data_IF_368070117987
#
_entry.id   IF_368070117987
#
_cell.length_a   1.000
_cell.length_b   1.000
_cell.length_c   1.000
_cell.angle_alpha   90.00
_cell.angle_beta   90.00
_cell.angle_gamma   90.00
#
_symmetry.space_group_name_H-M   'P 1'
#
loop_
_entity.id
_entity.type
_entity.pdbx_description
1 polymer ?
#
# COMPACT_ATOMS: atom_id res chain seq x y z
N UNK A 1 -33.45 0.72 -15.37
CA UNK A 1 -32.36 0.86 -14.83
C UNK A 1 -31.79 -0.52 -14.56
N UNK A 2 -30.71 -0.80 -14.73
CA UNK A 2 -29.57 -1.79 -14.21
C UNK A 2 -28.97 -1.57 -12.74
N UNK A 3 -29.55 -2.23 -12.24
CA UNK A 3 -28.99 -2.08 -10.82
C UNK A 3 -27.57 -2.80 -10.49
N UNK A 4 -26.50 -2.02 -10.73
CA UNK A 4 -25.46 -2.62 -10.29
C UNK A 4 -25.28 -2.30 -8.83
N UNK A 5 -24.73 -3.86 -8.40
CA UNK A 5 -24.12 -4.27 -7.14
C UNK A 5 -23.17 -3.63 -7.08
N UNK A 6 -22.47 -2.71 -6.16
CA UNK A 6 -21.28 -1.79 -5.46
C UNK A 6 -20.60 -3.10 -5.21
N UNK A 7 -19.16 -3.21 -6.07
CA UNK A 7 -18.33 -4.30 -5.49
C UNK A 7 -17.94 -4.25 -3.33
N UNK A 8 -17.60 -5.45 -3.13
CA UNK A 8 -17.60 -5.46 -1.57
C UNK A 8 -15.96 -4.49 -1.13
N UNK A 9 -15.63 -4.11 -2.21
CA UNK A 9 -14.18 -3.96 -1.97
C UNK A 9 -13.61 -2.99 -2.83
N UNK A 10 -13.10 -2.11 -2.11
CA UNK A 10 -12.10 -1.19 -3.38
C UNK A 10 -10.18 -0.97 -2.91
N UNK A 11 -9.73 0.02 -3.52
CA UNK A 11 -8.23 -0.19 -3.09
C UNK A 11 -8.26 0.84 -1.73
N UNK A 12 -7.24 0.52 -0.80
CA UNK A 12 -6.77 1.87 0.04
C UNK A 12 -5.71 1.96 -0.34
N UNK A 13 -5.38 3.15 -0.45
CA UNK A 13 -3.58 3.63 -0.82
C UNK A 13 -3.25 4.15 -0.30
N UNK A 14 -1.96 4.60 0.09
CA UNK A 14 -0.84 5.70 0.38
C UNK A 14 0.17 6.27 -0.53
N UNK A 15 -0.11 7.65 -0.66
CA UNK A 15 0.69 8.64 -1.81
C UNK A 15 1.47 8.75 -0.56
N UNK A 16 3.04 8.78 -1.10
CA UNK A 16 3.73 9.48 -0.15
C UNK A 16 5.45 9.90 -1.57
N UNK A 17 5.32 11.32 -0.86
CA UNK A 17 6.74 12.10 -0.96
C UNK A 17 7.87 11.22 -0.37
N UNK A 18 8.86 11.51 -0.89
CA UNK A 18 10.39 10.96 -0.63
C UNK A 18 11.39 11.70 -0.75
N UNK A 19 12.63 11.57 -0.02
CA UNK A 19 13.34 12.03 -0.29
C UNK A 19 14.70 11.39 -0.95
N UNK A 20 14.25 9.79 -0.79
CA UNK A 20 15.24 8.76 -1.22
C UNK A 20 14.64 7.35 -1.57
N UNK A 21 15.09 7.17 -3.03
CA UNK A 21 14.64 5.98 -2.89
C UNK A 21 14.54 4.76 -1.79
N UNK A 22 13.53 3.78 -1.85
CA UNK A 22 13.41 2.84 -1.18
C UNK A 22 14.77 1.93 -1.54
N UNK A 23 15.82 1.04 -0.37
CA UNK A 23 17.13 0.45 -0.63
C UNK A 23 16.56 -0.38 0.00
N UNK A 24 16.10 -1.50 -0.80
CA UNK A 24 15.91 -3.29 -0.31
C UNK A 24 16.98 -3.93 0.53
N UNK A 25 16.58 -4.91 1.24
CA UNK A 25 17.37 -5.56 2.01
C UNK A 25 17.90 -6.56 0.88
N UNK A 26 17.01 -7.12 -0.43
CA UNK A 26 17.21 -7.99 -1.16
C UNK A 26 18.22 -7.74 -1.77
N UNK A 27 18.60 -6.36 -2.12
CA UNK A 27 19.86 -5.67 -3.16
C UNK A 27 21.07 -6.29 -2.71
N UNK A 28 21.29 -7.08 -1.76
CA UNK A 28 22.88 -7.86 -1.12
C UNK A 28 23.11 -8.84 -2.18
N UNK A 29 21.73 -9.72 -2.09
CA UNK A 29 21.63 -10.35 -3.66
C UNK A 29 21.60 -10.57 -4.68
N UNK A 30 20.45 -9.60 -4.69
CA UNK A 30 19.97 -9.33 -6.43
C UNK A 30 19.49 -7.61 -6.16
N UNK A 31 20.94 -6.23 -6.88
CA UNK A 31 20.58 -5.35 -6.87
C UNK A 31 19.77 -4.68 -7.96
N UNK A 32 18.98 -4.97 -8.67
CA UNK A 32 17.82 -5.13 -9.52
C UNK A 32 16.60 -4.98 -8.52
N UNK A 33 16.66 -5.05 -7.72
CA UNK A 33 15.37 -5.06 -6.97
C UNK A 33 14.96 -3.72 -6.61
N UNK A 34 16.36 -2.97 -6.93
CA UNK A 34 15.89 -1.31 -6.24
C UNK A 34 15.24 -0.72 -7.76
N UNK A 35 15.26 -1.27 -8.69
CA UNK A 35 15.03 -0.75 -9.65
C UNK A 35 13.35 -1.30 -10.11
N UNK A 36 13.03 -2.37 -9.24
CA UNK A 36 11.56 -3.42 -9.43
C UNK A 36 10.56 -1.76 -9.37
N UNK A 37 9.94 -2.12 -10.91
CA UNK A 37 8.65 -0.71 -11.64
C UNK A 37 7.44 -1.15 -10.03
N UNK A 38 7.25 -2.31 -10.15
CA UNK A 38 5.73 -2.50 -9.07
C UNK A 38 6.82 -3.81 -7.97
N UNK A 39 6.42 -4.23 -6.85
CA UNK A 39 6.46 -4.89 -5.73
C UNK A 39 5.77 -4.92 -5.15
N UNK A 40 5.15 -6.73 -4.84
CA UNK A 40 4.28 -7.21 -3.94
C UNK A 40 4.83 -7.89 -2.92
N UNK A 41 4.36 -7.16 -1.80
CA UNK A 41 4.84 -7.67 -0.14
C UNK A 41 3.47 -8.22 0.82
N UNK A 42 4.04 -9.45 1.21
CA UNK A 42 3.62 -10.22 2.46
C UNK A 42 2.67 -11.49 1.75
N UNK A 43 2.15 -11.52 0.17
CA UNK A 43 1.70 -12.97 0.11
C UNK A 43 2.49 -14.04 -0.11
N UNK A 44 2.08 -14.86 0.66
CA UNK A 44 3.67 -15.98 0.82
C UNK A 44 2.59 -17.08 0.23
N UNK A 45 1.45 -17.17 -0.05
CA UNK A 45 0.92 -19.00 -0.33
C UNK A 45 -0.53 -17.62 -1.32
N UNK A 46 -1.22 -18.86 -1.46
CA UNK A 46 -2.37 -19.15 -2.01
C UNK A 46 -3.74 -19.16 -1.09
N UNK A 47 -3.38 -19.38 0.11
CA UNK A 47 -4.18 -19.18 1.46
C UNK A 47 -4.15 -18.16 1.97
N UNK A 48 -3.06 -17.12 2.24
CA UNK A 48 -2.81 -16.04 2.41
C UNK A 48 -3.95 -14.77 1.59
N UNK A 49 -3.70 -15.54 0.25
CA UNK A 49 -5.21 -14.73 -0.67
C UNK A 49 -6.36 -15.00 -0.50
N UNK A 50 -6.45 -15.91 -0.06
CA UNK A 50 -7.71 -16.29 0.39
C UNK A 50 -8.39 -16.01 1.79
N UNK A 51 -7.71 -15.89 2.81
CA UNK A 51 -8.12 -15.47 4.07
C UNK A 51 -7.90 -13.78 4.06
N UNK A 52 -7.37 -13.27 2.77
CA UNK A 52 -7.53 -11.96 2.57
C UNK A 52 -8.95 -11.80 2.41
N UNK A 53 -9.26 -12.19 1.05
CA UNK A 53 -10.65 -11.82 0.60
C UNK A 53 -11.78 -12.56 1.79
N UNK A 54 -11.34 -13.27 2.40
CA UNK A 54 -12.26 -13.81 3.31
C UNK A 54 -12.89 -12.52 4.30
N UNK A 55 -11.33 -12.10 4.92
CA UNK A 55 -11.69 -10.90 5.60
C UNK A 55 -12.40 -9.77 4.82
N UNK A 56 -11.77 -9.60 3.86
CA UNK A 56 -12.65 -8.32 3.07
C UNK A 56 -14.24 -8.59 2.95
N UNK A 57 -14.48 -9.79 2.62
CA UNK A 57 -16.20 -9.66 2.28
C UNK A 57 -16.76 -9.96 4.15
N UNK A 58 -16.08 -9.72 5.09
CA UNK A 58 -16.27 -9.65 6.18
C UNK A 58 -16.66 -8.01 7.34
N UNK A 59 -15.85 -7.39 5.98
CA UNK A 59 -15.78 -6.07 6.54
C UNK A 59 -14.60 -5.64 7.61
N UNK A 60 -14.17 -6.55 6.99
CA UNK A 60 -12.55 -6.61 8.72
C UNK A 60 -10.82 -6.80 7.55
N UNK A 61 -10.73 -5.13 8.24
CA UNK A 61 -9.12 -4.83 7.67
C UNK A 61 -8.35 -5.86 8.00
N UNK A 62 -7.97 -6.34 6.56
CA UNK A 62 -6.99 -7.54 6.73
C UNK A 62 -5.52 -7.12 6.77
N UNK A 63 -4.19 -7.82 7.45
CA UNK A 63 -3.55 -7.16 7.40
C UNK A 63 -2.54 -6.86 6.26
N UNK A 64 -1.84 -5.62 6.22
CA UNK A 64 -0.73 -5.58 5.06
C UNK A 64 -0.18 -6.46 4.01
N UNK A 65 -0.64 -6.57 3.00
CA UNK A 65 -0.30 -7.18 1.99
C UNK A 65 -0.32 -5.86 0.55
N UNK A 66 0.53 -5.96 -0.02
CA UNK A 66 1.13 -4.54 -0.45
C UNK A 66 1.40 -4.98 -1.88
N UNK A 67 0.70 -4.00 -2.67
CA UNK A 67 1.47 -3.64 -3.94
C UNK A 67 1.80 -2.22 -4.03
N UNK A 68 3.41 -2.52 -4.02
CA UNK A 68 4.41 -0.82 -3.78
C UNK A 68 4.81 -0.76 -4.92
N UNK A 69 4.97 0.74 -5.21
CA UNK A 69 5.46 1.33 -6.85
C UNK A 69 6.28 2.28 -6.00
N UNK A 70 7.84 3.04 -7.26
CA UNK A 70 7.85 4.19 -6.83
C UNK A 70 8.76 4.49 -8.58
N UNK A 71 7.28 5.27 -9.08
CA UNK A 71 7.12 5.59 -10.75
C UNK A 71 8.29 6.35 -11.01
N UNK A 72 8.44 7.06 -9.87
CA UNK A 72 9.58 8.55 -10.55
C UNK A 72 11.01 8.00 -10.49
N UNK A 73 11.27 6.72 -10.20
CA UNK A 73 12.38 6.25 -10.55
C UNK A 73 12.54 6.17 -12.15
N UNK A 74 11.47 5.93 -13.26
CA UNK A 74 11.17 5.54 -14.13
C UNK A 74 10.59 6.88 -15.25
N UNK A 75 9.79 7.65 -14.13
CA UNK A 75 9.37 8.71 -14.81
C UNK A 75 9.56 10.21 -13.91
N UNK A 76 11.17 10.73 -14.22
CA UNK A 76 11.73 12.01 -13.31
C UNK A 76 10.32 13.01 -13.01
N UNK A 77 9.70 13.18 -14.37
CA UNK A 77 8.39 14.29 -14.16
C UNK A 77 7.52 14.38 -13.21
N UNK A 78 7.81 12.72 -12.46
CA UNK A 78 6.66 12.46 -11.24
C UNK A 78 7.22 13.01 -9.96
N UNK A 79 7.95 13.35 -9.91
CA UNK A 79 8.84 14.39 -8.56
C UNK A 79 10.47 14.93 -9.00
N UNK A 80 9.95 16.32 -8.17
CA UNK A 80 11.09 16.92 -8.35
C UNK A 80 12.58 16.82 -8.09
N UNK A 81 13.70 17.18 -8.58
CA UNK A 81 15.04 16.58 -8.80
C UNK A 81 15.30 16.16 -7.20
N UNK A 82 16.09 14.64 -7.43
CA UNK A 82 16.14 14.37 -6.12
C UNK A 82 15.21 14.25 -4.95
N UNK A 83 14.08 14.06 -5.55
CA UNK A 83 12.80 13.35 -4.57
C UNK A 83 12.43 12.20 -6.01
N UNK A 84 11.48 11.48 -4.74
CA UNK A 84 10.54 10.21 -5.43
C UNK A 84 9.13 10.52 -4.87
N UNK A 85 7.82 9.76 -5.59
CA UNK A 85 7.30 9.16 -5.03
C UNK A 85 6.82 7.87 -4.99
N UNK A 86 6.66 7.92 -3.72
CA UNK A 86 5.98 6.37 -3.09
C UNK A 86 4.72 6.20 -3.43
N UNK A 87 3.91 4.63 -3.66
CA UNK A 87 2.81 4.53 -3.59
C UNK A 87 2.26 3.17 -3.07
N UNK A 88 1.69 3.26 -2.34
CA UNK A 88 0.84 1.42 -1.43
C UNK A 88 -0.42 1.57 -2.23
N UNK A 89 -0.38 0.32 -2.71
CA UNK A 89 -1.99 0.04 -3.23
C UNK A 89 -2.28 -1.19 -1.68
N UNK A 90 -3.46 -1.36 -1.35
CA UNK A 90 -3.88 -2.26 -0.78
C UNK A 90 -5.42 -3.19 -1.33
N UNK A 91 -6.00 -4.36 -1.28
CA UNK A 91 -7.15 -4.33 -1.39
C UNK A 91 -8.09 -4.06 0.15
N UNK A 92 -8.97 -3.64 -0.02
CA UNK A 92 -9.18 -3.06 1.19
C UNK A 92 -11.15 -3.36 1.24
N UNK A 93 -12.02 -3.75 2.75
CA UNK A 93 -13.10 -4.06 2.13
C UNK A 93 -13.67 -2.39 2.41
N UNK A 94 -15.18 -1.99 1.76
CA UNK A 94 -15.50 -0.65 0.94
C UNK A 94 -16.12 -0.36 2.41
N UNK A 95 -17.52 -1.28 3.09
CA UNK A 95 -17.25 -1.07 4.67
C UNK A 95 -16.89 -2.32 5.68
N UNK A 96 -16.71 -1.22 6.68
CA UNK A 96 -15.96 -1.90 7.77
C UNK A 96 -17.10 -2.53 8.59
N UNK A 97 -16.98 -3.38 9.29
CA UNK A 97 -17.93 -4.00 10.07
C UNK A 97 -18.68 -3.61 11.25
N UNK A 98 -17.57 -2.57 11.76
CA UNK A 98 -17.66 -1.77 12.75
C UNK A 98 -18.28 -0.49 12.90
N UNK A 99 -18.24 -0.50 11.39
CA UNK A 99 -19.69 1.60 11.34
C UNK A 99 -19.94 2.12 9.71
N UNK A 100 -19.29 1.12 8.82
CA UNK A 100 -20.01 1.25 7.32
C UNK A 100 -18.41 2.17 6.63
N UNK A 101 -18.62 2.26 5.46
CA UNK A 101 -17.78 2.94 5.00
C UNK A 101 -17.06 4.26 5.80
N UNK A 102 -17.83 5.09 6.32
CA UNK A 102 -17.26 6.30 7.33
C UNK A 102 -16.96 6.00 8.20
N UNK A 103 -16.30 4.86 8.72
CA UNK A 103 -15.08 4.39 9.84
C UNK A 103 -14.11 4.37 8.78
N UNK A 104 -13.83 4.12 7.99
CA UNK A 104 -12.49 4.30 7.47
C UNK A 104 -11.69 6.09 8.20
N UNK A 105 -12.40 6.95 8.47
CA UNK A 105 -11.88 8.33 8.65
C UNK A 105 -11.42 8.09 10.17
N UNK A 106 -11.18 7.03 10.28
CA UNK A 106 -10.58 6.70 11.92
C UNK A 106 -9.68 5.69 11.73
N UNK A 107 -9.90 4.58 11.05
CA UNK A 107 -8.76 3.62 10.81
C UNK A 107 -7.68 4.14 9.99
N UNK A 108 -8.25 5.24 8.79
CA UNK A 108 -6.92 5.39 7.74
C UNK A 108 -5.65 5.59 7.89
N UNK A 109 -5.36 6.30 8.84
CA UNK A 109 -3.71 6.48 9.48
C UNK A 109 -3.44 5.88 9.87
N UNK A 110 -4.11 5.19 11.15
CA UNK A 110 -3.48 3.70 12.02
C UNK A 110 -2.87 2.09 10.78
N UNK A 111 -4.12 2.61 9.84
CA UNK A 111 -3.51 1.25 8.73
C UNK A 111 -2.53 1.79 7.78
N UNK A 112 -2.30 3.27 7.58
CA UNK A 112 -1.48 3.33 6.63
C UNK A 112 -0.08 3.11 7.29
N UNK A 113 -0.31 3.90 8.40
CA UNK A 113 1.47 3.59 9.26
C UNK A 113 1.56 1.66 9.29
N UNK A 114 0.52 1.17 9.71
CA UNK A 114 1.26 -0.59 9.55
C UNK A 114 1.45 -0.90 8.19
N UNK A 115 0.59 -0.07 6.97
CA UNK A 115 1.29 -0.88 5.55
C UNK A 115 2.92 -0.19 5.10
N UNK A 116 2.91 1.49 5.52
CA UNK A 116 4.66 1.94 5.79
C UNK A 116 5.55 0.99 6.47
N UNK A 117 4.83 0.52 7.59
CA UNK A 117 5.87 -0.39 8.41
C UNK A 117 6.13 -1.35 7.81
N UNK A 118 5.18 -2.31 7.30
CA UNK A 118 5.15 -3.36 6.21
C UNK A 118 6.11 -3.13 5.40
N UNK A 119 5.92 -2.07 4.70
CA UNK A 119 7.45 -1.97 3.27
C UNK A 119 8.42 -1.84 3.87
N UNK A 120 8.61 -0.94 5.30
CA UNK A 120 9.92 -0.40 5.80
C UNK A 120 10.72 -1.50 6.38
N UNK A 121 10.16 -2.86 6.89
CA UNK A 121 10.80 -4.23 7.14
C UNK A 121 12.17 -5.10 5.94
N UNK A 122 11.75 -4.12 4.66
CA UNK A 122 12.07 -4.75 3.48
C UNK A 122 12.58 -3.81 3.01
N UNK A 123 12.62 -2.73 3.01
CA UNK A 123 13.64 -1.03 2.37
C UNK A 123 13.92 -0.52 4.12
N UNK A 124 14.51 -0.89 4.87
CA UNK A 124 15.14 -0.27 6.00
C UNK A 124 15.01 1.34 6.06
N UNK A 125 15.86 1.61 5.06
CA UNK A 125 15.70 3.29 4.89
C UNK A 125 14.47 3.95 4.39
N UNK A 126 13.11 3.34 4.60
CA UNK A 126 12.18 4.10 3.61
C UNK A 126 11.56 5.25 4.93
N UNK A 127 11.31 4.80 6.45
CA UNK A 127 11.13 5.41 7.20
C UNK A 127 11.44 6.70 7.34
N UNK A 128 13.03 6.61 7.16
CA UNK A 128 13.68 7.98 7.03
C UNK A 128 13.97 9.24 6.02
N UNK A 129 13.40 7.92 4.84
CA UNK A 129 13.20 8.76 3.29
C UNK A 129 11.96 9.62 3.51
N UNK A 130 10.72 9.40 3.89
CA UNK A 130 9.49 9.64 4.06
C UNK A 130 9.76 11.38 4.16
N UNK A 131 9.39 12.12 3.49
CA UNK A 131 8.35 13.43 3.40
C UNK A 131 7.58 13.74 4.21
N UNK A 132 6.57 13.39 3.51
CA UNK A 132 5.09 13.08 3.68
C UNK A 132 4.49 11.80 3.38
N UNK A 133 3.13 12.16 3.50
CA UNK A 133 2.45 11.05 3.17
C UNK A 133 0.39 11.02 3.61
N UNK A 134 -0.05 10.91 2.40
CA UNK A 134 -1.27 10.69 2.47
C UNK A 134 -2.25 9.77 2.08
N UNK A 135 -3.09 8.93 3.40
CA UNK A 135 -4.17 7.80 2.36
C UNK A 135 -5.47 8.09 2.14
N UNK A 136 -5.71 7.49 1.13
CA UNK A 136 -6.89 7.81 0.08
C UNK A 136 -7.34 6.19 0.43
N UNK A 137 -8.67 5.84 1.41
CA UNK A 137 -9.80 5.19 1.62
C UNK A 137 -10.28 4.69 0.49
N UNK A 138 -11.34 3.63 0.88
CA UNK A 138 -12.20 3.25 -0.56
C UNK A 138 -13.28 3.89 -1.01
N UNK A 139 -13.69 4.87 0.36
CA UNK A 139 -14.68 5.99 -0.05
C UNK A 139 -14.58 6.86 -0.80
#
# INVERSE_FOLDING_TARGET
MQNYTRMDWSFFTVHMALREAPHYRAAEFDPDIDQAWVLNIGYESLEDLNDHWRRIRRGQIPEPRLNCAVNSLHDPMDAPDGRYTGLIRHFAPYELATGGAEAWDEFKDGFARRCIDKWAQHAPNLSAAIIDWTPHTPL
#
